data_IF_193812357575
#
_entry.id   IF_193812357575
#
_cell.length_a   1.000
_cell.length_b   1.000
_cell.length_c   1.000
_cell.angle_alpha   90.00
_cell.angle_beta   90.00
_cell.angle_gamma   90.00
#
_symmetry.space_group_name_H-M   'P 1'
#
loop_
_entity.id
_entity.type
_entity.pdbx_description
1 polymer ?
#
# COMPACT_ATOMS: atom_id res chain seq x y z
N UNK A 1 -55.26 12.53 37.17
CA UNK A 1 -54.57 11.16 37.38
C UNK A 1 -54.32 11.27 35.49
N UNK A 2 -53.28 12.16 35.32
CA UNK A 2 -51.61 11.92 35.22
C UNK A 2 -50.75 10.70 35.24
N UNK A 3 -49.77 11.31 34.62
CA UNK A 3 -49.15 9.98 33.86
C UNK A 3 -49.13 10.10 32.26
N UNK A 4 -49.05 10.65 31.59
CA UNK A 4 -47.47 11.13 31.18
C UNK A 4 -46.18 9.83 30.91
N UNK A 5 -45.56 9.79 30.38
CA UNK A 5 -44.20 9.06 30.00
C UNK A 5 -45.12 7.86 28.98
N UNK A 6 -45.13 7.80 27.97
CA UNK A 6 -43.74 7.19 27.27
C UNK A 6 -43.44 8.08 25.47
N UNK A 7 -42.48 8.70 26.07
CA UNK A 7 -42.70 9.94 24.85
C UNK A 7 -40.99 9.27 24.89
N UNK A 8 -40.39 8.31 25.14
CA UNK A 8 -38.99 8.35 24.41
C UNK A 8 -38.74 6.29 24.20
N UNK A 9 -38.98 6.47 22.80
CA UNK A 9 -37.73 5.70 22.33
C UNK A 9 -36.99 6.52 21.91
N UNK A 10 -35.67 6.63 21.89
CA UNK A 10 -34.61 7.55 21.66
C UNK A 10 -33.76 7.17 19.88
N UNK A 11 -34.62 7.81 18.81
CA UNK A 11 -33.65 7.94 17.99
C UNK A 11 -32.21 8.06 18.01
N UNK A 12 -31.24 7.21 18.07
CA UNK A 12 -30.01 7.24 18.57
C UNK A 12 -29.51 7.66 17.09
N UNK A 13 -29.76 8.64 16.76
CA UNK A 13 -28.83 9.54 15.67
C UNK A 13 -27.44 9.32 15.98
N UNK A 14 -26.63 8.16 15.52
CA UNK A 14 -25.13 7.98 15.53
C UNK A 14 -25.09 8.97 14.42
N UNK A 15 -24.66 10.24 14.76
CA UNK A 15 -23.57 11.45 14.02
C UNK A 15 -22.49 10.77 13.33
N UNK A 16 -22.51 11.12 12.55
CA UNK A 16 -21.60 10.90 11.08
C UNK A 16 -20.07 11.94 11.43
N UNK A 17 -18.78 10.55 11.47
CA UNK A 17 -17.64 10.93 11.93
C UNK A 17 -17.31 12.29 11.43
N UNK A 18 -17.73 12.90 10.51
CA UNK A 18 -17.47 14.68 9.75
C UNK A 18 -18.18 15.46 10.98
N UNK A 19 -19.25 15.31 11.52
CA UNK A 19 -19.60 16.20 12.27
C UNK A 19 -18.83 16.50 14.00
N UNK A 20 -17.49 16.08 13.94
CA UNK A 20 -16.44 16.19 14.90
C UNK A 20 -15.80 17.06 14.92
N UNK A 21 -15.38 17.12 13.48
CA UNK A 21 -14.60 18.46 13.03
C UNK A 21 -14.43 19.89 13.26
N UNK A 22 -13.86 20.63 13.98
CA UNK A 22 -13.89 21.74 14.14
C UNK A 22 -13.22 22.55 12.66
N UNK A 23 -14.17 22.97 12.14
CA UNK A 23 -13.70 23.84 10.68
C UNK A 23 -13.32 25.55 10.69
N UNK A 24 -11.91 25.18 11.34
CA UNK A 24 -10.88 26.62 11.66
C UNK A 24 -10.90 27.31 9.85
N UNK A 25 -11.89 28.39 9.97
CA UNK A 25 -11.50 29.42 8.97
C UNK A 25 -10.66 29.82 9.17
N UNK A 26 -9.12 29.99 8.88
CA UNK A 26 -7.90 30.79 8.88
C UNK A 26 -8.47 32.19 8.20
N UNK A 27 -8.37 33.38 8.50
CA UNK A 27 -8.45 34.48 7.86
C UNK A 27 -6.86 34.38 6.96
N UNK A 28 -7.42 34.66 5.45
CA UNK A 28 -6.86 35.22 4.36
C UNK A 28 -5.59 36.50 5.41
N UNK A 29 -4.65 36.73 5.40
CA UNK A 29 -3.76 37.35 5.73
C UNK A 29 -3.32 38.03 4.51
N UNK A 30 -3.87 38.95 3.70
CA UNK A 30 -2.85 39.56 2.70
C UNK A 30 -1.96 40.64 3.08
N UNK A 31 -0.62 39.72 2.91
CA UNK A 31 0.77 40.48 3.30
C UNK A 31 1.37 40.26 1.98
N UNK A 32 1.32 41.73 1.50
CA UNK A 32 2.30 41.60 0.02
C UNK A 32 3.12 42.27 0.40
N UNK A 33 4.09 40.84 0.30
CA UNK A 33 5.85 40.74 0.84
C UNK A 33 5.97 41.04 -0.28
N UNK A 34 7.04 41.90 -0.90
CA UNK A 34 7.48 42.33 -1.97
C UNK A 34 8.87 41.44 -1.59
N UNK A 35 8.93 40.43 -2.12
CA UNK A 35 10.16 39.59 -1.88
C UNK A 35 11.07 39.29 -2.85
N UNK A 36 11.82 40.08 -3.54
CA UNK A 36 12.49 40.02 -4.54
C UNK A 36 13.46 38.81 -4.96
N UNK A 37 12.96 38.23 -5.76
CA UNK A 37 13.56 37.03 -5.96
C UNK A 37 14.55 37.07 -6.67
N UNK A 38 15.76 36.22 -5.80
CA UNK A 38 17.18 35.40 -5.98
C UNK A 38 16.96 34.67 -7.38
N UNK A 39 17.39 35.24 -8.71
CA UNK A 39 17.25 33.71 -9.84
C UNK A 39 17.29 32.64 -9.20
N UNK A 40 16.73 31.47 -9.77
CA UNK A 40 16.67 30.04 -9.16
C UNK A 40 17.85 29.44 -9.97
N UNK A 41 18.86 29.20 -9.40
CA UNK A 41 19.86 28.52 -9.35
C UNK A 41 19.27 27.12 -9.77
N UNK A 42 19.56 26.57 -10.46
CA UNK A 42 19.41 25.63 -11.42
C UNK A 42 19.46 24.67 -10.09
N UNK A 43 18.62 23.92 -10.02
CA UNK A 43 18.22 22.80 -9.24
C UNK A 43 19.15 21.80 -9.43
N UNK A 44 20.05 20.63 -8.66
CA UNK A 44 20.63 19.61 -9.23
C UNK A 44 19.41 18.87 -9.62
N UNK A 45 19.23 18.69 -11.20
CA UNK A 45 18.60 17.22 -11.23
C UNK A 45 18.63 16.00 -10.56
N UNK A 46 17.45 15.81 -9.95
CA UNK A 46 17.27 14.58 -9.54
C UNK A 46 18.51 13.28 -9.94
N UNK A 47 19.09 12.89 -9.09
CA UNK A 47 19.95 11.37 -9.59
C UNK A 47 18.88 10.72 -10.33
N UNK A 48 19.83 10.48 -11.56
CA UNK A 48 18.81 9.12 -12.85
C UNK A 48 18.34 7.92 -11.41
N UNK A 49 17.87 6.90 -11.62
CA UNK A 49 17.08 5.89 -11.13
C UNK A 49 18.41 5.10 -11.45
N UNK A 50 19.18 4.21 -10.80
CA UNK A 50 19.67 3.13 -10.88
C UNK A 50 18.85 1.85 -11.73
N UNK A 51 19.64 1.18 -12.33
CA UNK A 51 18.95 0.08 -13.06
C UNK A 51 18.32 -0.85 -12.29
N UNK A 52 18.69 -0.93 -11.19
CA UNK A 52 18.34 -1.94 -9.94
C UNK A 52 16.92 -1.07 -9.77
N UNK A 53 16.90 0.34 -9.49
CA UNK A 53 15.49 0.55 -8.88
C UNK A 53 14.63 0.82 -9.64
N UNK A 54 14.78 0.41 -10.77
CA UNK A 54 14.16 0.59 -12.16
C UNK A 54 13.17 -1.03 -12.32
N UNK A 55 14.46 -2.13 -12.28
CA UNK A 55 13.31 -2.99 -11.97
C UNK A 55 12.68 -3.66 -10.27
N UNK A 56 12.85 -2.99 -9.68
CA UNK A 56 12.92 -2.81 -8.42
C UNK A 56 11.14 -2.52 -8.37
N UNK A 57 10.76 -0.85 -9.17
CA UNK A 57 9.73 -0.12 -9.21
C UNK A 57 8.83 -0.93 -10.12
N UNK A 58 9.46 -1.70 -11.06
CA UNK A 58 8.23 -2.78 -12.27
C UNK A 58 7.96 -3.99 -11.11
N UNK A 59 8.75 -4.44 -10.54
CA UNK A 59 8.26 -5.81 -9.55
C UNK A 59 7.44 -5.11 -8.37
N UNK A 60 7.31 -4.13 -8.19
CA UNK A 60 6.91 -3.61 -7.23
C UNK A 60 5.34 -3.04 -8.03
N UNK A 61 5.13 -2.68 -9.00
CA UNK A 61 4.20 -2.43 -9.51
C UNK A 61 3.56 -3.57 -10.05
N UNK A 62 4.22 -4.36 -10.86
CA UNK A 62 3.69 -5.78 -10.81
C UNK A 62 2.97 -6.70 -9.53
N UNK A 63 3.54 -6.31 -8.54
CA UNK A 63 2.85 -6.94 -7.29
C UNK A 63 1.55 -6.14 -6.97
N UNK A 64 1.62 -4.97 -7.05
CA UNK A 64 0.12 -3.71 -6.85
C UNK A 64 -1.09 -4.23 -7.56
N UNK A 65 -0.91 -4.96 -8.45
CA UNK A 65 -1.85 -5.23 -9.99
C UNK A 65 -2.58 -6.44 -9.41
N UNK A 66 -3.52 -6.53 -9.17
CA UNK A 66 -4.42 -7.40 -8.41
C UNK A 66 -4.99 -8.05 -9.98
N UNK A 67 -4.83 -7.81 -10.92
CA UNK A 67 -5.51 -8.41 -12.59
C UNK A 67 -4.57 -10.18 -12.41
N UNK A 68 -3.38 -10.14 -11.80
CA UNK A 68 -2.66 -11.20 -11.77
C UNK A 68 -3.13 -12.04 -10.90
N UNK A 69 -3.76 -11.98 -9.83
CA UNK A 69 -4.60 -12.76 -8.50
C UNK A 69 -3.76 -12.41 -7.10
N UNK A 70 -4.06 -12.99 -6.12
CA UNK A 70 -3.24 -12.75 -4.81
C UNK A 70 -1.41 -12.96 -5.01
N UNK A 71 -1.08 -11.95 -4.32
CA UNK A 71 0.31 -12.43 -4.02
C UNK A 71 0.49 -13.11 -2.61
N UNK A 72 -0.10 -13.43 -1.81
CA UNK A 72 -0.05 -13.92 -0.39
C UNK A 72 0.64 -15.50 -0.38
N UNK A 73 1.80 -16.09 0.26
CA UNK A 73 2.38 -17.01 0.56
C UNK A 73 2.88 -17.56 -0.75
N UNK A 74 3.40 -16.93 -2.09
CA UNK A 74 4.13 -17.42 -3.49
C UNK A 74 4.73 -16.25 -3.56
N UNK A 75 5.90 -16.94 -4.18
CA UNK A 75 6.98 -16.41 -4.67
C UNK A 75 6.49 -15.23 -5.97
N UNK A 76 7.46 -14.45 -6.14
CA UNK A 76 7.00 -13.61 -7.79
C UNK A 76 7.07 -14.11 -8.74
N UNK A 77 7.99 -15.08 -8.91
CA UNK A 77 7.74 -15.76 -10.00
C UNK A 77 6.92 -16.75 -10.10
N UNK A 78 6.31 -17.28 -8.83
CA UNK A 78 4.82 -18.37 -8.88
C UNK A 78 4.20 -17.75 -9.49
N UNK A 79 3.76 -16.31 -8.77
CA UNK A 79 2.50 -15.51 -9.21
C UNK A 79 2.53 -15.57 -11.25
N UNK A 80 3.67 -14.81 -11.31
CA UNK A 80 4.21 -14.70 -12.83
C UNK A 80 3.98 -16.35 -13.10
N UNK A 81 3.89 -17.13 -13.32
CA UNK A 81 3.50 -18.26 -13.84
C UNK A 81 2.03 -18.91 -13.73
N UNK A 82 1.69 -18.76 -12.61
CA UNK A 82 -0.13 -18.77 -12.41
C UNK A 82 -1.15 -17.42 -13.44
N UNK A 83 -0.57 -16.65 -13.53
CA UNK A 83 -1.36 -15.48 -14.50
C UNK A 83 -0.62 -15.70 -16.01
N UNK A 84 0.62 -16.83 -16.18
CA UNK A 84 0.24 -17.03 -17.86
C UNK A 84 -0.44 -18.49 -17.62
N UNK A 85 -0.64 -19.05 -16.88
CA UNK A 85 -1.22 -20.17 -16.82
C UNK A 85 -2.78 -20.12 -17.36
N UNK A 86 -3.49 -18.84 -16.39
CA UNK A 86 -4.65 -18.38 -16.61
C UNK A 86 -5.34 -17.42 -17.40
N UNK A 87 -3.93 -17.15 -18.73
CA UNK A 87 -3.96 -16.47 -19.92
C UNK A 87 -4.02 -15.06 -20.02
N UNK A 88 -3.67 -14.29 -18.64
CA UNK A 88 -3.48 -12.85 -18.25
C UNK A 88 -2.64 -12.37 -18.93
N UNK A 89 -1.45 -13.09 -19.37
CA UNK A 89 -0.35 -12.06 -20.15
C UNK A 89 0.60 -11.36 -19.09
N UNK A 90 0.95 -11.85 -18.42
CA UNK A 90 1.74 -10.98 -17.63
C UNK A 90 3.45 -10.49 -18.08
N UNK A 91 3.70 -9.65 -17.88
CA UNK A 91 4.92 -8.86 -18.98
C UNK A 91 5.82 -9.87 -18.43
N UNK A 92 6.61 -9.95 -19.94
CA UNK A 92 7.74 -10.90 -19.90
C UNK A 92 8.91 -10.19 -18.81
N UNK A 93 8.93 -8.96 -19.33
CA UNK A 93 10.48 -8.29 -18.80
C UNK A 93 10.45 -8.51 -17.34
N UNK A 94 9.24 -8.51 -16.44
CA UNK A 94 9.24 -9.26 -15.44
C UNK A 94 9.58 -10.66 -14.76
N UNK A 95 9.83 -11.57 -15.83
CA UNK A 95 10.32 -12.87 -15.88
C UNK A 95 11.45 -12.80 -16.00
N UNK A 96 12.53 -11.76 -16.86
CA UNK A 96 13.48 -11.70 -17.40
C UNK A 96 14.37 -11.08 -16.03
N UNK A 97 13.44 -10.08 -15.22
CA UNK A 97 13.55 -9.44 -14.22
C UNK A 97 14.54 -10.86 -12.88
N UNK A 98 13.07 -11.47 -12.84
CA UNK A 98 13.21 -12.62 -11.79
C UNK A 98 14.21 -13.73 -12.12
N UNK A 99 14.65 -13.83 -13.88
CA UNK A 99 15.09 -14.92 -13.87
C UNK A 99 16.99 -14.55 -13.98
N UNK A 100 16.93 -13.28 -13.96
CA UNK A 100 18.43 -12.64 -13.98
C UNK A 100 18.83 -13.17 -12.46
N UNK A 101 20.30 -13.74 -12.59
CA UNK A 101 20.76 -14.30 -11.49
C UNK A 101 21.23 -13.34 -10.12
N UNK A 102 19.75 -12.65 -9.30
CA UNK A 102 20.00 -11.61 -8.40
C UNK A 102 19.67 -12.60 -7.29
N UNK A 103 20.86 -13.20 -6.23
CA UNK A 103 20.53 -13.75 -5.28
C UNK A 103 19.95 -12.69 -3.94
N UNK A 104 19.27 -11.66 -4.08
CA UNK A 104 18.88 -10.57 -3.76
C UNK A 104 17.31 -11.31 -2.98
N UNK A 105 17.13 -11.24 -1.68
CA UNK A 105 15.79 -10.92 -1.08
C UNK A 105 14.71 -10.17 -1.54
N UNK A 106 15.31 -9.39 -2.17
CA UNK A 106 14.31 -8.11 -2.56
C UNK A 106 13.80 -8.56 -3.63
N UNK A 107 14.83 -9.10 -4.71
CA UNK A 107 13.94 -8.99 -6.30
C UNK A 107 12.62 -10.85 -5.90
N UNK A 108 13.10 -11.49 -5.07
CA UNK A 108 12.16 -12.80 -5.19
C UNK A 108 11.20 -12.54 -3.70
N UNK A 109 11.05 -11.79 -2.98
CA UNK A 109 10.19 -11.88 -1.94
C UNK A 109 9.45 -10.65 -1.79
N UNK A 110 8.15 -10.93 -1.74
CA UNK A 110 6.92 -9.70 -1.38
C UNK A 110 7.02 -9.20 -0.17
N UNK A 111 7.29 -8.35 0.36
CA UNK A 111 7.62 -7.59 1.56
C UNK A 111 6.35 -8.18 2.95
N UNK A 112 5.81 -8.81 2.25
CA UNK A 112 4.74 -10.04 3.20
C UNK A 112 4.88 -11.10 3.47
N UNK A 113 6.20 -11.82 3.31
CA UNK A 113 5.73 -13.06 3.60
C UNK A 113 6.61 -13.16 5.12
N UNK A 114 6.88 -12.19 5.96
CA UNK A 114 7.05 -11.84 6.80
C UNK A 114 5.70 -12.76 8.07
N UNK A 115 4.73 -12.34 7.58
CA UNK A 115 3.30 -12.66 8.31
C UNK A 115 2.99 -13.90 8.03
N UNK A 116 3.10 -14.31 7.12
CA UNK A 116 2.56 -15.66 7.11
C UNK A 116 3.05 -16.66 8.01
N UNK A 117 4.67 -17.03 8.23
CA UNK A 117 5.42 -17.68 9.02
C UNK A 117 5.06 -17.84 10.52
N UNK A 118 4.43 -16.13 10.99
CA UNK A 118 3.69 -16.09 12.37
C UNK A 118 2.81 -17.18 12.50
N UNK A 119 2.22 -17.14 11.32
CA UNK A 119 0.56 -18.02 11.39
C UNK A 119 0.98 -19.54 11.33
N UNK A 120 1.48 -19.60 10.79
CA UNK A 120 2.32 -21.30 10.20
C UNK A 120 2.89 -21.85 11.52
N UNK A 121 3.89 -21.41 12.34
CA UNK A 121 4.40 -21.90 13.63
C UNK A 121 3.28 -22.21 14.94
N UNK A 122 2.36 -21.39 15.23
CA UNK A 122 1.87 -21.82 16.20
C UNK A 122 0.12 -22.50 16.10
N UNK A 123 0.80 -23.18 15.16
CA UNK A 123 -0.35 -24.73 14.77
C UNK A 123 0.43 -26.34 14.97
N UNK A 124 1.27 -26.37 14.87
CA UNK A 124 2.49 -27.61 15.55
C UNK A 124 3.30 -27.55 16.73
N UNK A 125 2.95 -27.12 18.08
CA UNK A 125 3.30 -27.87 19.16
C UNK A 125 2.74 -29.00 19.36
N UNK A 126 3.59 -30.60 18.91
CA UNK A 126 3.46 -31.50 19.27
C UNK A 126 2.65 -32.21 20.86
N UNK A 127 1.45 -32.28 21.28
CA UNK A 127 1.02 -32.86 22.94
C UNK A 127 2.35 -33.80 23.01
N UNK A 128 2.52 -33.41 23.74
CA UNK A 128 3.69 -34.53 24.65
C UNK A 128 3.13 -35.08 25.45
N UNK A 129 2.82 -36.60 25.26
CA UNK A 129 3.55 -37.89 25.95
C UNK A 129 4.29 -38.24 26.96
#
# INVERSE_FOLDING_TARGET
CSIILIGYYMTAKRGLITDTFKVVKKPRRDDRRDKKQPSPAADPEPPRPTERETELQELRKFDLDWRFGPCTGISRLQRWERAALHGLDPPQEIKDILLKDNMDPEYTHWYFEQVHTIMHTHIHLPQVI
#
